data_IF_526683522762
#
_entry.id   IF_526683522762
#
_cell.length_a   1.000
_cell.length_b   1.000
_cell.length_c   1.000
_cell.angle_alpha   90.00
_cell.angle_beta   90.00
_cell.angle_gamma   90.00
#
_symmetry.space_group_name_H-M   'P 1'
#
loop_
_entity.id
_entity.type
_entity.pdbx_description
1 polymer ?
#
# COMPACT_ATOMS: atom_id res chain seq x y z
N UNK A 1 11.25 -13.60 22.66
CA UNK A 1 11.27 -11.78 22.74
C UNK A 1 12.07 -11.22 23.83
N UNK A 2 12.76 -10.53 23.12
CA UNK A 2 13.46 -9.59 24.44
C UNK A 2 12.46 -8.32 24.59
N UNK A 3 12.11 -8.84 25.88
CA UNK A 3 11.44 -7.68 27.39
C UNK A 3 11.79 -6.02 26.77
N UNK A 4 11.88 -5.54 25.82
CA UNK A 4 12.27 -4.26 25.92
C UNK A 4 11.61 -3.00 26.87
N UNK A 5 12.97 -2.96 27.83
CA UNK A 5 12.70 -2.06 29.30
C UNK A 5 13.05 -0.45 29.55
N UNK A 6 13.84 -0.25 28.05
CA UNK A 6 14.75 0.82 28.28
C UNK A 6 14.82 1.29 27.05
N UNK A 7 14.88 2.83 26.10
CA UNK A 7 15.16 2.72 25.05
C UNK A 7 16.37 2.88 24.57
N UNK A 8 17.61 2.55 25.30
CA UNK A 8 19.03 2.16 25.15
C UNK A 8 18.74 1.12 23.98
N UNK A 9 18.31 -0.35 24.45
CA UNK A 9 17.75 -1.18 23.50
C UNK A 9 17.17 -0.96 22.27
N UNK A 10 16.32 -0.24 22.15
CA UNK A 10 15.65 0.31 20.93
C UNK A 10 16.56 1.11 19.94
N UNK A 11 17.30 1.77 20.35
CA UNK A 11 18.49 2.70 20.29
C UNK A 11 19.37 2.03 19.29
N UNK A 12 20.26 1.15 20.03
CA UNK A 12 20.96 0.04 19.69
C UNK A 12 21.10 -0.88 18.56
N UNK A 13 19.22 -1.39 18.38
CA UNK A 13 18.66 -2.33 17.32
C UNK A 13 18.51 -1.46 16.30
N UNK A 14 18.18 0.05 16.28
CA UNK A 14 17.99 1.01 15.20
C UNK A 14 19.16 1.35 14.79
N UNK A 15 20.12 1.15 15.30
CA UNK A 15 21.73 1.76 15.01
C UNK A 15 22.14 1.46 13.65
N UNK A 16 21.49 0.10 13.02
CA UNK A 16 22.48 -0.23 11.80
C UNK A 16 20.42 -0.16 11.35
N UNK A 17 20.54 0.88 10.10
CA UNK A 17 19.58 1.10 9.58
C UNK A 17 18.69 -0.32 8.56
N UNK A 18 17.69 -0.74 8.56
CA UNK A 18 16.80 -1.41 7.70
C UNK A 18 17.84 -1.85 6.26
N UNK A 19 18.11 -2.91 5.85
CA UNK A 19 18.74 -2.76 4.81
C UNK A 19 18.16 -4.55 3.58
N UNK A 20 18.82 -4.06 2.61
CA UNK A 20 18.88 -5.26 1.69
C UNK A 20 17.57 -4.85 0.47
N UNK A 21 16.96 -5.93 -0.17
CA UNK A 21 16.06 -5.68 -1.09
C UNK A 21 14.51 -4.92 -1.00
N UNK A 22 13.83 -5.26 -1.84
CA UNK A 22 12.28 -4.91 -1.52
C UNK A 22 12.14 -6.19 -2.65
N UNK A 23 11.60 -7.48 -2.11
CA UNK A 23 11.30 -8.42 -2.90
C UNK A 23 10.04 -8.48 -3.19
N UNK A 24 8.96 -7.43 -3.47
CA UNK A 24 7.43 -7.32 -3.31
C UNK A 24 7.33 -8.16 -4.38
N UNK A 25 7.68 -8.33 -5.65
CA UNK A 25 7.30 -9.29 -6.79
C UNK A 25 7.66 -10.77 -6.22
N UNK A 26 8.44 -11.58 -5.62
CA UNK A 26 8.05 -13.11 -5.56
C UNK A 26 7.12 -13.20 -3.91
N UNK A 27 7.25 -12.24 -3.76
CA UNK A 27 6.32 -12.12 -2.26
C UNK A 27 4.61 -12.19 -2.28
N UNK A 28 4.76 -11.06 -3.59
CA UNK A 28 2.99 -11.32 -3.84
C UNK A 28 2.66 -12.29 -4.74
N UNK A 29 3.47 -13.22 -5.42
CA UNK A 29 3.62 -14.05 -6.05
C UNK A 29 3.31 -15.07 -5.43
N UNK A 30 3.99 -15.25 -3.99
CA UNK A 30 4.14 -16.67 -3.11
C UNK A 30 2.48 -16.57 -2.43
N UNK A 31 2.11 -15.01 -2.39
CA UNK A 31 0.66 -14.95 -1.64
C UNK A 31 -0.34 -15.03 -2.26
N UNK A 32 -0.89 -14.66 -3.76
CA UNK A 32 -1.45 -15.01 -4.73
C UNK A 32 -1.43 -16.57 -4.60
N UNK A 33 -0.16 -17.15 -5.22
CA UNK A 33 -0.85 -18.90 -5.36
C UNK A 33 -1.30 -19.34 -4.00
N UNK A 34 -0.35 -19.40 -2.58
CA UNK A 34 -1.06 -19.71 -1.53
C UNK A 34 -2.68 -19.73 -1.33
N UNK A 35 -3.09 -18.12 -1.88
CA UNK A 35 -4.29 -17.92 -1.70
C UNK A 35 -5.65 -18.52 -3.14
N UNK A 36 -5.05 -19.10 -4.02
CA UNK A 36 -5.99 -18.86 -5.60
C UNK A 36 -7.12 -20.17 -5.20
N UNK A 37 -6.81 -21.19 -4.28
CA UNK A 37 -8.43 -22.15 -4.61
C UNK A 37 -9.27 -21.62 -3.45
N UNK A 38 -8.44 -20.43 -2.58
CA UNK A 38 -9.67 -19.90 -1.58
C UNK A 38 -10.37 -18.51 -2.03
N UNK A 39 -9.96 -17.89 -2.91
CA UNK A 39 -10.43 -16.83 -3.78
C UNK A 39 -12.00 -17.15 -4.22
N UNK A 40 -12.08 -18.83 -4.40
CA UNK A 40 -13.66 -19.01 -5.57
C UNK A 40 -14.70 -18.45 -4.12
N UNK A 41 -14.29 -19.07 -3.10
CA UNK A 41 -15.01 -18.37 -1.83
C UNK A 41 -14.92 -16.95 -0.84
N UNK A 42 -14.35 -16.79 -0.79
CA UNK A 42 -13.99 -15.79 -0.05
C UNK A 42 -12.66 -14.34 -1.05
N UNK A 43 -13.71 -13.05 -0.50
CA UNK A 43 -12.24 -12.23 -1.05
C UNK A 43 -10.97 -11.71 -0.41
N UNK A 44 -10.46 -11.37 -1.09
CA UNK A 44 -8.40 -11.02 -0.68
C UNK A 44 -8.55 -9.70 -0.87
N UNK A 45 -8.12 -8.98 0.46
CA UNK A 45 -7.49 -8.25 0.60
C UNK A 45 -5.97 -8.35 0.81
N UNK A 46 -5.10 -7.38 0.04
CA UNK A 46 -3.61 -7.03 0.04
C UNK A 46 -3.35 -5.97 0.91
N UNK A 47 -2.62 -5.67 1.75
CA UNK A 47 -1.88 -4.00 2.14
C UNK A 47 -0.91 -4.29 2.54
N UNK A 48 -0.09 -3.28 1.21
CA UNK A 48 1.21 -3.51 0.75
C UNK A 48 1.72 -1.94 1.17
N UNK A 49 2.56 -2.10 2.61
CA UNK A 49 3.33 -0.71 2.99
C UNK A 49 4.68 -0.90 2.61
N UNK A 50 5.02 -0.27 1.73
CA UNK A 50 6.44 0.20 1.12
C UNK A 50 6.55 1.54 1.03
N UNK A 51 7.72 1.78 1.48
CA UNK A 51 8.65 2.97 1.13
C UNK A 51 9.45 3.53 -0.15
N UNK A 52 9.32 2.50 -1.17
CA UNK A 52 10.11 2.72 -2.03
C UNK A 52 10.08 1.75 -3.10
N UNK A 53 10.53 1.56 -4.23
CA UNK A 53 10.18 0.64 -5.80
C UNK A 53 10.72 -0.75 -5.26
N UNK A 54 10.10 -2.16 -5.98
CA UNK A 54 9.90 -3.16 -6.26
C UNK A 54 11.25 -3.05 -6.62
N UNK A 55 12.45 -4.24 -5.50
CA UNK A 55 13.80 -4.49 -6.80
C UNK A 55 14.07 -6.36 -6.91
N UNK A 56 14.49 -6.35 -7.71
CA UNK A 56 14.80 -7.77 -8.39
C UNK A 56 16.30 -8.00 -7.27
N UNK A 57 16.46 -9.68 -7.43
CA UNK A 57 17.61 -10.19 -6.66
C UNK A 57 19.04 -9.80 -6.78
N UNK A 58 19.23 -8.47 -8.27
CA UNK A 58 20.04 -8.16 -8.33
C UNK A 58 20.07 -6.43 -7.57
N UNK A 59 18.69 -5.87 -6.79
CA UNK A 59 18.82 -4.54 -6.35
C UNK A 59 18.33 -3.13 -7.26
N UNK A 60 18.08 -3.92 -8.09
CA UNK A 60 17.77 -3.09 -9.52
C UNK A 60 15.86 -2.79 -9.22
N UNK A 61 15.71 -1.76 -9.49
CA UNK A 61 14.51 -1.46 -9.45
C UNK A 61 13.37 -2.34 -10.43
N UNK A 62 12.27 -2.74 -10.30
CA UNK A 62 11.52 -4.11 -11.01
C UNK A 62 10.44 -3.64 -10.87
N UNK A 63 9.57 -2.63 -10.88
CA UNK A 63 8.09 -2.01 -11.44
C UNK A 63 7.30 -2.75 -12.70
N UNK A 64 8.27 -3.23 -13.14
CA UNK A 64 7.47 -3.30 -14.34
C UNK A 64 7.21 -4.73 -14.14
N UNK A 65 7.88 -5.80 -13.74
CA UNK A 65 7.41 -7.34 -12.83
C UNK A 65 6.13 -6.94 -11.85
N UNK A 66 6.37 -5.91 -11.06
CA UNK A 66 5.25 -5.49 -10.17
C UNK A 66 4.10 -5.49 -10.80
N UNK A 67 4.20 -4.73 -11.76
CA UNK A 67 3.01 -4.31 -12.52
C UNK A 67 2.33 -5.37 -13.19
N UNK A 68 2.74 -6.26 -13.78
CA UNK A 68 2.64 -7.32 -14.82
C UNK A 68 2.40 -8.68 -13.72
N UNK A 69 2.65 -8.45 -12.74
CA UNK A 69 1.66 -9.41 -11.41
C UNK A 69 -0.04 -8.54 -11.00
N UNK A 70 0.13 -7.50 -10.81
CA UNK A 70 -0.99 -6.88 -10.77
C UNK A 70 -2.35 -7.02 -11.21
N UNK A 71 -1.44 -6.71 -12.97
CA UNK A 71 -2.69 -6.90 -14.06
C UNK A 71 -2.94 -8.31 -14.27
N UNK A 72 -1.99 -8.94 -14.30
CA UNK A 72 -2.40 -10.32 -15.03
C UNK A 72 -2.20 -11.99 -13.87
N UNK A 73 -1.90 -11.61 -12.67
CA UNK A 73 -1.80 -12.92 -11.99
C UNK A 73 -3.12 -12.65 -10.87
N UNK A 74 -4.01 -11.59 -10.64
CA UNK A 74 -4.84 -11.16 -9.60
C UNK A 74 -6.17 -11.94 -10.02
N UNK A 75 -7.22 -12.20 -8.91
CA UNK A 75 -8.40 -12.47 -9.42
C UNK A 75 -9.42 -11.38 -9.38
N UNK A 76 -10.42 -11.55 -9.89
CA UNK A 76 -11.35 -10.55 -9.41
C UNK A 76 -11.64 -10.47 -8.55
N UNK A 77 -11.52 -11.32 -7.64
CA UNK A 77 -11.91 -11.33 -6.10
C UNK A 77 -10.44 -10.64 -5.05
N UNK A 78 -9.60 -10.06 -5.73
CA UNK A 78 -8.25 -9.99 -5.18
C UNK A 78 -8.32 -8.26 -5.38
N UNK A 79 -8.41 -7.91 -3.98
CA UNK A 79 -8.16 -5.91 -3.82
C UNK A 79 -6.80 -5.60 -3.32
N UNK A 80 -6.07 -4.90 -3.69
CA UNK A 80 -4.73 -4.26 -3.25
C UNK A 80 -4.52 -2.62 -2.64
N UNK A 81 -4.59 -2.69 -1.45
CA UNK A 81 -4.39 -1.35 -1.07
C UNK A 81 -2.91 -0.97 -0.79
N UNK A 82 -1.80 0.20 -1.69
CA UNK A 82 -0.59 0.42 -0.83
C UNK A 82 -0.87 1.09 0.00
N UNK A 83 -0.03 0.98 0.78
CA UNK A 83 0.06 2.13 2.09
C UNK A 83 1.73 2.88 1.41
N UNK A 84 1.45 4.17 0.66
CA UNK A 84 3.30 4.91 0.21
C UNK A 84 3.33 5.06 2.04
N UNK A 85 4.82 4.76 2.64
CA UNK A 85 5.46 4.79 3.60
C UNK A 85 6.58 5.82 3.45
N UNK A 86 6.55 6.43 3.16
CA UNK A 86 7.86 7.77 2.22
C UNK A 86 7.38 9.24 1.95
N UNK A 87 8.15 10.22 2.83
CA UNK A 87 8.07 11.32 1.87
C UNK A 87 9.02 11.81 0.60
N UNK A 88 9.31 10.58 0.19
CA UNK A 88 9.97 10.43 -1.34
C UNK A 88 8.92 10.20 -3.08
N UNK A 89 7.98 11.19 -2.75
CA UNK A 89 6.84 10.97 -3.37
C UNK A 89 7.75 10.69 -4.78
N UNK A 90 8.65 10.61 -5.39
CA UNK A 90 9.00 10.30 -6.79
C UNK A 90 9.22 8.99 -6.78
N UNK A 91 10.08 8.05 -6.23
CA UNK A 91 10.45 6.83 -5.42
C UNK A 91 8.74 5.79 -5.87
N UNK A 92 7.87 6.36 -5.09
CA UNK A 92 6.55 5.94 -5.22
C UNK A 92 5.27 6.20 -6.34
N UNK A 93 6.36 7.38 -7.45
CA UNK A 93 5.02 8.13 -8.17
C UNK A 93 3.99 7.00 -9.12
N UNK A 94 5.33 5.76 -9.73
CA UNK A 94 4.17 5.08 -10.29
C UNK A 94 3.09 4.38 -9.92
N UNK A 95 2.23 4.44 -8.88
CA UNK A 95 1.36 3.68 -8.16
C UNK A 95 0.32 4.78 -8.41
N UNK A 96 0.56 6.35 -8.17
CA UNK A 96 -0.27 7.09 -8.52
C UNK A 96 -1.24 6.71 -9.51
N UNK A 97 -0.92 6.58 -10.93
CA UNK A 97 -1.11 5.97 -12.13
C UNK A 97 -1.85 4.36 -12.69
N UNK A 98 -1.44 3.61 -11.64
CA UNK A 98 -1.94 2.35 -11.27
C UNK A 98 -3.56 2.43 -10.83
N UNK A 99 -3.70 2.99 -9.85
CA UNK A 99 -4.23 3.39 -9.01
C UNK A 99 -6.09 3.69 -10.25
N UNK A 100 -5.60 4.86 -11.15
CA UNK A 100 -6.66 4.99 -12.07
C UNK A 100 -6.81 3.98 -13.28
N UNK A 101 -6.11 3.15 -12.89
CA UNK A 101 -5.98 2.02 -14.22
C UNK A 101 -6.65 0.68 -13.91
N UNK A 102 -6.44 0.52 -12.41
CA UNK A 102 -6.55 -0.78 -12.38
C UNK A 102 -8.05 -1.35 -11.27
N UNK A 103 -8.64 -2.20 -11.95
CA UNK A 103 -9.84 -2.47 -11.02
C UNK A 103 -8.97 -3.19 -9.37
N UNK A 104 -9.92 -2.69 -8.63
CA UNK A 104 -10.09 -3.46 -6.93
C UNK A 104 -8.30 -2.74 -6.84
N UNK A 105 -8.09 -1.89 -6.82
CA UNK A 105 -6.69 -1.13 -6.22
C UNK A 105 -6.71 0.19 -5.63
N UNK A 106 -6.04 0.39 -4.82
CA UNK A 106 -5.93 1.65 -4.20
C UNK A 106 -4.93 2.28 -3.85
N UNK A 107 -4.17 3.24 -3.36
CA UNK A 107 -3.00 4.04 -3.21
C UNK A 107 -3.52 4.85 -2.17
N UNK A 108 -2.69 5.10 -0.89
CA UNK A 108 -3.03 5.57 0.53
C UNK A 108 -1.37 6.49 0.99
N UNK A 109 -1.41 7.09 0.98
CA UNK A 109 -0.09 8.29 1.78
C UNK A 109 -0.38 8.12 3.19
N UNK A 110 0.17 8.80 3.56
CA UNK A 110 0.17 9.34 5.18
C UNK A 110 -0.87 9.77 5.30
N UNK A 111 -1.62 9.79 6.69
CA UNK A 111 -2.52 10.76 7.31
C UNK A 111 -2.84 12.13 7.12
N UNK A 112 -1.51 12.76 6.99
CA UNK A 112 -1.83 14.06 7.08
C UNK A 112 -2.04 14.65 5.78
N UNK A 113 -0.96 14.12 4.64
CA UNK A 113 -1.01 14.37 3.76
C UNK A 113 -2.52 13.66 2.90
N UNK A 114 -3.12 12.41 3.32
CA UNK A 114 -3.96 12.07 3.26
C UNK A 114 -5.62 13.23 3.51
N UNK A 115 -5.48 13.30 4.72
CA UNK A 115 -6.69 14.23 5.31
C UNK A 115 -6.54 15.52 4.53
N UNK A 116 -5.44 15.97 3.87
CA UNK A 116 -4.83 17.47 3.43
C UNK A 116 -5.65 17.49 2.10
N UNK A 117 -5.39 16.25 1.49
CA UNK A 117 -6.44 15.80 0.30
C UNK A 117 -7.90 16.35 0.17
N UNK A 118 -8.88 15.25 1.28
CA UNK A 118 -9.96 15.04 1.30
C UNK A 118 -10.55 16.40 1.93
N UNK A 119 -9.56 17.14 2.56
CA UNK A 119 -10.32 18.30 2.88
C UNK A 119 -10.16 19.39 1.61
N UNK A 120 -9.14 19.15 1.12
CA UNK A 120 -9.01 20.27 -0.52
C UNK A 120 -10.29 19.98 -1.31
N UNK A 121 -10.61 18.45 -1.41
CA UNK A 121 -11.62 18.12 -2.51
C UNK A 121 -13.08 18.10 -1.60
N UNK A 122 -13.32 17.80 -0.74
CA UNK A 122 -14.83 17.90 0.11
C UNK A 122 -14.56 19.19 0.66
N UNK A 123 -13.75 20.10 1.04
CA UNK A 123 -14.05 21.60 1.73
C UNK A 123 -13.14 21.17 3.25
N UNK A 124 -12.54 21.86 3.28
CA UNK A 124 -11.62 22.18 4.84
C UNK A 124 -12.38 21.90 6.08
N UNK A 125 -13.64 22.28 6.23
CA UNK A 125 -14.15 21.40 7.33
C UNK A 125 -14.77 20.17 7.77
N UNK A 126 -14.72 19.27 6.05
CA UNK A 126 -14.94 18.01 6.32
C UNK A 126 -14.13 17.37 7.47
N UNK A 127 -14.84 16.33 8.08
CA UNK A 127 -14.65 15.35 8.90
C UNK A 127 -14.25 14.24 8.35
N UNK A 128 -12.22 14.25 9.15
CA UNK A 128 -11.97 13.36 8.44
C UNK A 128 -10.55 13.16 9.55
N UNK A 129 -10.77 12.06 10.62
CA UNK A 129 -10.37 11.46 11.88
C UNK A 129 -9.16 10.43 11.28
N UNK A 130 -8.22 10.20 12.40
CA UNK A 130 -7.53 8.92 11.47
C UNK A 130 -8.34 7.65 11.73
N UNK A 131 -9.46 7.40 12.54
CA UNK A 131 -10.55 6.30 12.47
C UNK A 131 -10.79 5.93 10.97
N UNK A 132 -11.23 7.57 10.16
CA UNK A 132 -11.83 7.48 8.79
C UNK A 132 -10.61 6.63 7.90
N UNK A 133 -9.41 7.59 8.44
CA UNK A 133 -8.42 6.99 7.49
C UNK A 133 -7.74 5.62 7.35
N UNK A 134 -7.83 4.91 8.56
CA UNK A 134 -7.78 3.45 8.68
C UNK A 134 -8.85 2.97 7.87
N UNK A 135 -9.97 3.05 8.11
CA UNK A 135 -11.32 2.56 7.24
C UNK A 135 -11.42 2.68 5.73
N UNK A 136 -11.00 4.03 5.28
CA UNK A 136 -9.96 4.31 3.77
C UNK A 136 -8.97 3.17 3.40
N UNK A 137 -8.28 3.02 4.03
CA UNK A 137 -6.81 2.55 3.85
C UNK A 137 -7.41 0.69 4.11
N UNK A 138 -8.57 0.63 4.21
CA UNK A 138 -9.01 -1.28 4.68
C UNK A 138 -9.88 -1.15 3.59
N UNK A 139 -10.74 -0.16 3.12
CA UNK A 139 -11.82 -0.14 2.03
C UNK A 139 -11.74 1.26 0.64
N UNK A 140 -10.93 1.34 0.20
CA UNK A 140 -10.24 1.95 -0.94
C UNK A 140 -11.07 1.25 -1.76
N UNK A 141 -9.94 0.33 -2.15
CA UNK A 141 -9.91 -0.57 -3.55
C UNK A 141 -11.09 -1.42 -3.43
N UNK A 142 -12.09 -1.55 -2.16
CA UNK A 142 -13.25 -2.19 -2.33
C UNK A 142 -14.71 -1.42 -2.49
N UNK A 143 -14.62 0.05 -2.14
CA UNK A 143 -15.91 0.51 -2.39
C UNK A 143 -15.42 1.65 -3.00
N UNK A 144 -15.94 1.85 -3.92
CA UNK A 144 -15.60 3.48 -4.55
C UNK A 144 -16.24 4.67 -4.12
N UNK A 145 -16.99 4.48 -2.67
CA UNK A 145 -17.02 5.70 -1.99
C UNK A 145 -16.25 6.51 -1.03
N UNK A 146 -15.37 5.11 -0.96
CA UNK A 146 -13.93 5.30 0.09
C UNK A 146 -13.03 5.71 -0.65
N UNK A 147 -12.74 4.89 -1.90
CA UNK A 147 -11.97 5.72 -3.05
C UNK A 147 -12.21 7.11 -3.60
N UNK A 148 -13.39 7.53 -3.58
CA UNK A 148 -13.33 8.81 -4.16
C UNK A 148 -13.34 10.16 -2.92
N UNK A 149 -13.25 9.79 -1.96
CA UNK A 149 -13.06 10.76 -1.10
C UNK A 149 -12.12 11.90 -1.41
N UNK A 150 -10.86 11.76 -1.81
CA UNK A 150 -9.76 12.60 -2.51
C UNK A 150 -9.94 12.87 -3.91
N UNK A 151 -10.68 12.09 -4.85
CA UNK A 151 -10.79 12.57 -6.05
C UNK A 151 -11.93 14.01 -6.27
N UNK A 152 -11.37 14.53 -7.29
CA UNK A 152 -11.84 15.59 -7.84
C UNK A 152 -13.44 15.27 -8.55
N UNK A 153 -14.50 15.68 -8.27
CA UNK A 153 -15.61 15.76 -8.73
C UNK A 153 -15.53 16.11 -10.24
#
# INVERSE_FOLDING_TARGET
>A
MLNVTDTRYVRQVFSTPPQGLTPLVPALRRILASKRNQTYEKKLLILIATDGAPTNEYGQADVGALEAVLRNERTPQTYVTFLACTDDLQTVSYLSNWDKMMPNLDVMDDYRSERAEVQRTRGGNFPFSFGDYIVKSLLGSIDPWFDSLDDRA
#
